data_IF_333313629983
#
_entry.id   IF_333313629983
#
_cell.length_a   1.000
_cell.length_b   1.000
_cell.length_c   1.000
_cell.angle_alpha   90.00
_cell.angle_beta   90.00
_cell.angle_gamma   90.00
#
_symmetry.space_group_name_H-M   'P 1'
#
loop_
_entity.id
_entity.type
_entity.pdbx_description
1 polymer ?
#
# COMPACT_ATOMS: atom_id res chain seq x y z
N UNK A 1 11.13 36.13 3.92
CA UNK A 1 10.98 34.98 4.74
C UNK A 1 12.82 33.70 4.82
N UNK A 2 13.23 33.70 5.84
CA UNK A 2 14.34 32.84 6.23
C UNK A 2 14.22 31.47 5.54
N UNK A 3 15.02 30.97 4.19
CA UNK A 3 15.47 29.87 4.75
C UNK A 3 15.57 28.80 5.38
N UNK A 4 14.87 27.75 5.40
CA UNK A 4 15.27 26.90 6.73
C UNK A 4 16.60 25.88 6.26
N UNK A 5 17.02 26.53 7.45
CA UNK A 5 18.58 26.10 7.42
C UNK A 5 18.93 24.32 7.93
N UNK A 6 19.31 23.97 6.86
CA UNK A 6 19.85 22.31 6.97
C UNK A 6 20.58 22.12 8.26
N UNK A 7 20.55 21.34 9.11
CA UNK A 7 21.44 21.32 10.03
C UNK A 7 23.03 21.01 9.35
N UNK A 8 23.85 21.52 9.78
CA UNK A 8 25.27 21.83 9.27
C UNK A 8 26.06 20.36 9.32
N UNK A 9 25.30 19.49 9.84
CA UNK A 9 26.24 18.14 9.83
C UNK A 9 25.02 17.14 9.94
N UNK A 10 24.83 16.39 8.54
CA UNK A 10 23.47 15.02 8.85
C UNK A 10 24.29 14.33 8.21
N UNK A 11 23.90 12.46 9.13
CA UNK A 11 24.87 11.34 8.24
C UNK A 11 24.51 11.19 7.03
N UNK A 12 25.27 10.54 6.39
CA UNK A 12 25.40 9.88 4.95
C UNK A 12 24.10 8.93 5.01
N UNK A 13 23.38 8.92 3.99
CA UNK A 13 22.24 7.96 4.01
C UNK A 13 22.67 7.43 2.72
N UNK A 14 22.47 5.63 2.16
CA UNK A 14 22.40 4.52 0.85
C UNK A 14 21.77 4.14 1.31
N UNK A 15 21.37 3.69 -0.14
CA UNK A 15 20.54 2.75 -0.28
C UNK A 15 21.56 1.75 -0.40
N UNK A 16 21.41 0.21 0.14
CA UNK A 16 22.35 -0.63 0.26
C UNK A 16 21.24 -1.89 -0.48
N UNK A 17 20.26 -2.40 -0.69
CA UNK A 17 19.22 -2.77 -1.12
C UNK A 17 18.14 -2.81 -1.94
N UNK A 18 17.51 -3.09 -2.62
CA UNK A 18 15.88 -3.55 -2.64
C UNK A 18 15.79 -4.33 -3.67
N UNK A 19 14.30 -4.76 -3.33
CA UNK A 19 13.29 -5.52 -3.69
C UNK A 19 11.82 -5.57 -3.93
N UNK A 20 10.82 -5.79 -4.54
CA UNK A 20 9.95 -6.18 -5.03
C UNK A 20 9.20 -7.62 -5.68
N UNK A 21 8.15 -7.64 -5.06
CA UNK A 21 7.09 -8.67 -5.91
C UNK A 21 7.04 -8.22 -6.94
N UNK A 22 6.58 -9.21 -7.78
CA UNK A 22 5.82 -8.93 -9.29
C UNK A 22 4.64 -8.09 -8.63
N UNK A 23 4.71 -7.16 -10.23
CA UNK A 23 3.03 -6.79 -10.14
C UNK A 23 2.18 -7.35 -11.09
N UNK A 24 1.19 -7.97 -10.32
CA UNK A 24 -0.01 -9.06 -11.06
C UNK A 24 -1.26 -7.68 -10.98
N UNK A 25 -2.01 -8.31 -12.37
CA UNK A 25 -2.74 -7.28 -12.86
C UNK A 25 -4.10 -7.92 -11.24
N UNK A 26 -5.05 -7.22 -10.89
CA UNK A 26 -5.89 -7.18 -9.83
C UNK A 26 -7.28 -8.79 -9.82
N UNK A 27 -7.52 -9.10 -8.83
CA UNK A 27 -8.30 -10.37 -9.22
C UNK A 27 -7.44 -11.86 -9.70
N UNK A 28 -6.21 -11.36 -10.30
CA UNK A 28 -5.27 -12.30 -10.96
C UNK A 28 -4.71 -13.17 -10.28
N UNK A 29 -3.35 -13.44 -9.81
CA UNK A 29 -2.24 -14.20 -9.16
C UNK A 29 -2.09 -13.72 -7.70
N UNK A 30 -3.15 -12.26 -6.99
CA UNK A 30 -2.55 -12.09 -6.00
C UNK A 30 -3.89 -12.11 -5.44
N UNK A 31 -4.92 -13.51 -6.21
CA UNK A 31 -6.36 -13.14 -5.37
C UNK A 31 -6.68 -13.52 -4.04
N UNK A 32 -7.13 -13.35 -2.96
CA UNK A 32 -6.92 -13.57 -1.69
C UNK A 32 -5.73 -13.06 -0.73
N UNK A 33 -4.70 -12.64 -1.62
CA UNK A 33 -3.46 -12.04 -0.55
C UNK A 33 -3.70 -10.97 -0.52
N UNK A 34 -3.15 -10.74 0.78
CA UNK A 34 -3.65 -8.92 1.53
C UNK A 34 -2.55 -8.23 1.68
N UNK A 35 -2.36 -6.71 1.77
CA UNK A 35 -1.14 -6.08 1.19
C UNK A 35 -0.05 -6.41 2.38
N UNK A 36 -0.29 -7.54 3.57
CA UNK A 36 0.22 -7.06 4.78
C UNK A 36 1.02 -8.44 4.47
N UNK A 37 -0.15 -9.56 3.74
CA UNK A 37 1.25 -10.80 3.63
C UNK A 37 2.36 -10.48 2.34
N UNK A 38 2.16 -10.10 0.66
CA UNK A 38 2.88 -9.79 0.25
C UNK A 38 4.20 -8.30 0.99
N UNK A 39 3.50 -7.63 1.77
CA UNK A 39 4.87 -6.86 2.62
C UNK A 39 5.37 -8.04 3.30
N UNK A 40 4.72 -8.61 3.86
CA UNK A 40 5.66 -9.71 5.13
C UNK A 40 6.74 -10.07 4.23
N UNK A 41 5.98 -11.20 2.81
CA UNK A 41 6.79 -11.96 1.94
C UNK A 41 8.07 -11.15 1.45
N UNK A 42 8.08 -9.99 0.71
CA UNK A 42 9.10 -9.27 0.31
C UNK A 42 9.83 -9.10 1.20
N UNK A 43 9.41 -8.19 2.30
CA UNK A 43 11.05 -7.82 3.57
C UNK A 43 11.30 -9.43 3.92
N UNK A 44 10.71 -10.30 4.17
CA UNK A 44 11.73 -11.43 4.81
C UNK A 44 12.42 -11.90 3.21
N UNK A 45 12.02 -11.92 1.85
CA UNK A 45 12.80 -12.36 0.88
C UNK A 45 13.91 -11.43 0.94
N UNK A 46 13.94 -10.13 1.20
CA UNK A 46 15.17 -9.03 1.45
C UNK A 46 15.85 -9.17 2.36
N UNK A 47 15.30 -9.79 3.63
CA UNK A 47 16.66 -9.84 4.96
C UNK A 47 17.07 -11.25 4.15
N UNK A 48 16.63 -12.25 3.70
CA UNK A 48 16.93 -13.50 3.85
C UNK A 48 18.28 -13.77 2.52
N UNK A 49 17.37 -12.67 1.02
CA UNK A 49 18.36 -12.48 0.16
C UNK A 49 19.71 -11.37 0.16
N UNK A 50 20.13 -11.19 1.30
CA UNK A 50 20.91 -10.13 1.30
C UNK A 50 21.90 -10.65 2.69
N UNK A 51 21.63 -11.97 3.57
CA UNK A 51 22.09 -12.41 4.82
C UNK A 51 21.99 -11.30 6.18
N UNK A 52 20.66 -10.40 5.96
CA UNK A 52 20.84 -9.24 7.29
C UNK A 52 20.25 -10.08 8.32
N UNK A 53 21.26 -9.31 9.47
CA UNK A 53 20.83 -9.88 10.75
C UNK A 53 19.53 -9.18 11.79
N UNK A 54 18.72 -9.88 11.29
CA UNK A 54 17.69 -9.28 11.84
C UNK A 54 17.63 -7.83 13.00
N UNK A 55 18.35 -7.86 14.37
CA UNK A 55 18.79 -7.00 15.24
C UNK A 55 19.28 -5.82 14.87
N UNK A 56 20.21 -5.69 13.53
CA UNK A 56 20.47 -4.21 12.61
C UNK A 56 19.43 -3.42 12.35
N UNK A 57 18.13 -4.13 11.64
CA UNK A 57 17.04 -2.75 11.55
C UNK A 57 16.53 -2.79 12.65
N UNK A 58 16.62 -1.26 13.04
CA UNK A 58 16.16 -0.32 14.14
C UNK A 58 14.90 -0.01 13.52
N UNK A 59 14.19 0.17 12.69
CA UNK A 59 13.35 0.77 11.92
C UNK A 59 12.55 0.18 10.75
N UNK A 60 11.38 -0.05 10.99
CA UNK A 60 10.69 -0.44 9.86
C UNK A 60 9.50 0.64 9.13
N UNK A 61 9.65 1.35 8.16
CA UNK A 61 8.65 2.20 7.49
C UNK A 61 7.83 1.61 6.56
N UNK A 62 6.51 1.29 6.40
CA UNK A 62 5.88 0.25 5.68
C UNK A 62 4.70 1.60 5.36
N UNK A 63 4.02 1.44 3.88
CA UNK A 63 3.10 2.74 3.84
C UNK A 63 2.08 1.64 2.97
N UNK A 64 0.16 1.81 3.00
CA UNK A 64 -0.55 1.39 2.62
C UNK A 64 -1.40 2.92 2.07
N UNK A 65 -2.17 2.24 0.93
CA UNK A 65 -3.09 3.60 0.62
C UNK A 65 -4.88 3.04 1.00
N UNK A 66 -5.41 2.17 0.96
CA UNK A 66 -6.08 1.35 1.00
C UNK A 66 -6.24 0.62 2.41
N UNK A 67 -5.74 1.15 3.67
CA UNK A 67 -5.48 0.91 4.79
C UNK A 67 -6.95 -0.25 5.19
N UNK A 68 -6.11 -1.94 5.72
CA UNK A 68 -7.25 -2.66 6.51
C UNK A 68 -7.39 -2.39 8.05
N UNK A 69 -8.56 -2.27 7.85
CA UNK A 69 -9.19 -2.00 9.66
C UNK A 69 -8.59 -2.66 10.00
N UNK A 70 -8.42 -3.90 10.89
CA UNK A 70 -8.33 -4.93 11.28
C UNK A 70 -6.48 -4.68 11.42
N UNK A 71 -5.70 -4.26 10.54
CA UNK A 71 -4.38 -4.09 10.95
C UNK A 71 -3.75 -2.51 10.49
N UNK A 72 -4.76 -1.41 11.16
CA UNK A 72 -3.97 -0.38 10.42
C UNK A 72 -2.74 0.17 10.48
N UNK A 73 -2.01 -0.72 11.59
CA UNK A 73 -0.59 -0.73 10.74
C UNK A 73 0.29 -1.52 10.55
N UNK A 74 0.33 -1.78 9.32
CA UNK A 74 0.55 -2.81 8.42
C UNK A 74 2.11 -2.73 8.82
N UNK A 75 2.95 -2.07 8.53
CA UNK A 75 4.51 -2.13 9.24
C UNK A 75 4.93 -3.02 10.35
N UNK A 76 3.96 -2.71 11.28
CA UNK A 76 3.88 -3.50 12.34
C UNK A 76 3.61 -4.96 12.19
N UNK A 77 2.49 -5.35 11.16
CA UNK A 77 2.19 -6.27 11.38
C UNK A 77 3.05 -7.42 10.45
N UNK A 78 3.81 -6.74 9.33
CA UNK A 78 5.17 -7.05 8.64
C UNK A 78 6.29 -7.17 9.42
N UNK A 79 6.91 -6.35 11.09
CA UNK A 79 7.69 -7.14 11.95
C UNK A 79 7.43 -8.15 12.67
N UNK A 80 5.94 -8.30 13.30
CA UNK A 80 5.82 -9.30 13.32
C UNK A 80 5.74 -10.40 12.95
N UNK A 81 4.92 -10.42 11.44
CA UNK A 81 5.43 -11.70 10.60
C UNK A 81 6.33 -12.06 9.62
N UNK A 82 7.55 -11.45 10.20
CA UNK A 82 8.92 -11.78 9.72
C UNK A 82 9.81 -12.46 10.73
N UNK A 83 11.33 -12.57 10.78
CA UNK A 83 12.23 -12.91 11.41
C UNK A 83 12.21 -11.71 12.05
N UNK A 84 12.11 -9.81 12.00
CA UNK A 84 13.19 -8.97 12.33
C UNK A 84 12.20 -8.87 13.86
N UNK A 85 13.16 -8.26 14.72
CA UNK A 85 13.25 -7.97 16.53
C UNK A 85 11.58 -7.92 16.50
N UNK A 86 10.64 -8.35 17.73
CA UNK A 86 9.94 -7.80 17.71
C UNK A 86 10.30 -6.49 18.86
N UNK A 87 11.53 -6.37 18.89
CA UNK A 87 11.30 -4.96 19.36
C UNK A 87 11.38 -3.57 18.15
N UNK A 88 11.85 -4.40 16.71
CA UNK A 88 12.09 -3.04 15.86
C UNK A 88 10.80 -2.19 15.78
N UNK A 89 10.97 -1.04 15.80
CA UNK A 89 10.16 0.41 16.02
C UNK A 89 9.09 0.25 14.43
N UNK A 90 8.24 0.60 14.56
CA UNK A 90 7.43 0.20 12.93
C UNK A 90 5.94 0.84 13.11
N UNK A 91 5.88 2.06 12.02
CA UNK A 91 4.70 2.53 11.68
C UNK A 91 4.66 3.04 10.76
N UNK A 92 3.07 2.84 9.87
CA UNK A 92 2.81 3.31 8.33
C UNK A 92 2.49 4.89 8.54
N UNK A 93 2.72 4.45 6.52
CA UNK A 93 2.60 5.84 6.48
C UNK A 93 1.51 5.87 5.17
N UNK A 94 0.78 6.86 4.86
CA UNK A 94 -0.51 7.17 3.84
C UNK A 94 0.11 8.37 3.15
N UNK A 95 0.11 8.59 2.40
CA UNK A 95 0.44 9.94 1.11
C UNK A 95 0.09 9.68 -0.19
N UNK A 96 -1.53 8.78 -0.29
CA UNK A 96 -1.86 8.43 -1.45
C UNK A 96 -0.85 7.76 -2.69
N UNK A 97 -0.66 8.08 -4.02
CA UNK A 97 0.30 7.84 -4.70
C UNK A 97 2.22 7.42 -3.73
N UNK A 98 2.23 8.83 -3.65
CA UNK A 98 3.44 9.12 -2.95
C UNK A 98 3.82 8.28 -1.35
N UNK A 99 3.43 7.19 -1.08
CA UNK A 99 3.01 6.33 -0.02
C UNK A 99 4.53 5.94 0.17
N UNK A 100 5.35 5.05 -0.75
CA UNK A 100 5.91 4.28 -0.56
C UNK A 100 7.69 5.30 -0.48
N UNK A 101 7.76 6.70 -1.26
CA UNK A 101 8.34 7.46 -1.43
C UNK A 101 8.50 8.11 -0.05
N UNK A 102 7.01 8.55 0.70
CA UNK A 102 7.01 9.46 2.20
C UNK A 102 7.98 7.85 3.35
N UNK A 103 7.88 6.46 3.19
CA UNK A 103 8.50 6.04 3.69
C UNK A 103 10.07 5.75 3.59
N UNK A 104 10.41 5.92 2.77
CA UNK A 104 12.08 6.49 2.60
C UNK A 104 12.06 7.87 2.73
N UNK A 105 11.56 8.52 2.92
CA UNK A 105 11.65 9.91 3.69
C UNK A 105 11.65 10.06 4.81
N UNK A 106 11.20 9.09 5.52
CA UNK A 106 11.07 8.76 7.05
C UNK A 106 12.74 8.13 6.94
N UNK A 107 12.45 6.97 6.77
CA UNK A 107 13.53 6.12 7.47
C UNK A 107 15.04 6.88 6.61
N UNK A 108 15.59 7.69 6.17
CA UNK A 108 16.31 9.00 5.19
C UNK A 108 16.63 9.95 6.13
N UNK A 109 15.43 11.05 6.67
CA UNK A 109 15.51 11.56 7.70
C UNK A 109 15.97 11.19 8.70
N UNK A 110 15.11 10.07 9.54
CA UNK A 110 16.12 9.11 10.75
C UNK A 110 17.33 9.19 10.79
N UNK A 111 17.93 8.35 9.56
CA UNK A 111 19.32 7.97 9.26
C UNK A 111 20.31 9.75 9.63
N UNK A 112 19.71 10.24 8.78
CA UNK A 112 20.28 11.52 8.65
C UNK A 112 20.41 12.17 9.76
N UNK A 113 19.21 12.28 11.20
CA UNK A 113 19.20 12.70 12.36
C UNK A 113 19.76 12.32 13.09
N UNK A 114 20.84 11.19 12.88
CA UNK A 114 21.55 9.88 13.61
C UNK A 114 20.09 9.46 14.75
N UNK A 115 19.02 9.17 14.49
CA UNK A 115 17.98 8.83 15.34
C UNK A 115 18.17 6.89 15.52
N UNK A 116 18.30 6.62 13.89
CA UNK A 116 18.98 5.20 13.73
C UNK A 116 19.90 4.99 13.06
N UNK A 117 20.58 4.34 12.74
CA UNK A 117 21.86 3.57 11.89
C UNK A 117 21.21 2.69 10.67
N UNK A 118 20.15 1.70 10.61
CA UNK A 118 19.78 1.17 9.28
C UNK A 118 18.04 1.05 9.48
N UNK A 119 17.44 1.31 8.49
CA UNK A 119 15.66 0.55 8.52
C UNK A 119 15.31 0.16 7.35
N UNK A 120 13.74 -0.44 7.15
CA UNK A 120 13.50 -0.66 6.02
C UNK A 120 12.37 0.06 5.64
N UNK A 121 11.83 0.46 4.35
CA UNK A 121 11.26 1.73 3.80
C UNK A 121 10.81 0.78 2.76
N UNK A 122 9.45 0.81 3.01
CA UNK A 122 8.85 0.92 1.67
C UNK A 122 7.02 0.13 1.49
N UNK A 123 6.19 0.00 0.98
CA UNK A 123 5.09 0.06 0.88
C UNK A 123 4.26 -1.01 0.05
N UNK A 124 2.89 -1.81 0.48
CA UNK A 124 2.61 -2.69 -0.02
C UNK A 124 0.99 -2.34 -0.42
N UNK A 125 0.15 -2.34 -1.17
CA UNK A 125 -1.31 -2.14 -1.84
C UNK A 125 -1.79 -4.60 -1.76
N UNK A 126 -2.84 -4.17 -2.22
CA UNK A 126 -3.53 -4.95 -2.36
C UNK A 126 -4.84 -4.51 -3.24
N UNK A 127 -5.34 -4.32 -4.14
CA UNK A 127 -6.57 -4.04 -4.63
C UNK A 127 -7.28 -5.24 -4.90
N UNK A 128 -7.04 -6.61 -4.46
CA UNK A 128 -7.59 -7.69 -5.04
C UNK A 128 -8.09 -7.63 -3.52
N UNK A 129 -7.78 -7.31 -2.19
CA UNK A 129 -8.64 -7.59 -0.86
C UNK A 129 -8.42 -6.39 -0.47
N UNK A 130 -9.84 -5.65 -0.98
CA UNK A 130 -10.46 -4.48 -0.09
C UNK A 130 -11.67 -4.65 0.92
N UNK A 131 -11.36 -3.50 1.96
CA UNK A 131 -12.82 -3.44 3.06
C UNK A 131 -13.82 -3.14 2.26
N UNK A 132 -14.57 -3.51 2.44
CA UNK A 132 -16.19 -3.82 1.62
C UNK A 132 -16.90 -3.08 2.89
N UNK A 133 -16.96 -1.68 2.53
CA UNK A 133 -18.10 -0.81 3.93
C UNK A 133 -19.17 -1.52 3.49
N UNK A 134 -20.40 -0.90 4.77
CA UNK A 134 -21.69 -0.98 4.91
C UNK A 134 -22.06 0.26 5.04
N UNK A 135 -23.37 0.32 4.56
CA UNK A 135 -24.01 1.58 4.38
C UNK A 135 -24.26 2.16 6.04
N UNK A 136 -24.04 3.78 5.35
CA UNK A 136 -24.10 4.39 7.04
C UNK A 136 -25.02 4.04 7.71
N UNK A 137 -26.31 4.31 7.25
CA UNK A 137 -27.83 3.98 7.89
C UNK A 137 -27.52 2.81 8.72
N UNK A 138 -27.07 1.36 7.97
CA UNK A 138 -27.34 0.50 8.54
C UNK A 138 -26.23 -0.03 9.74
N UNK A 139 -25.00 0.95 9.20
CA UNK A 139 -23.71 0.69 10.47
C UNK A 139 -24.65 1.66 11.59
N UNK A 140 -24.95 2.87 11.63
CA UNK A 140 -25.54 3.63 12.97
C UNK A 140 -26.79 2.91 13.48
N UNK A 141 -27.97 2.29 12.63
CA UNK A 141 -28.75 1.32 13.49
C UNK A 141 -28.39 -0.17 14.01
N UNK A 142 -27.01 -0.72 13.29
CA UNK A 142 -26.54 -1.84 14.32
C UNK A 142 -26.01 -1.49 15.30
N UNK A 143 -25.43 -0.08 15.76
CA UNK A 143 -24.56 0.88 16.94
C UNK A 143 -25.59 0.63 17.51
N UNK A 144 -26.48 1.61 16.95
CA UNK A 144 -28.00 1.67 18.53
C UNK A 144 -28.45 0.58 18.80
N UNK A 145 -28.85 -0.16 17.90
CA UNK A 145 -29.04 -1.77 18.24
C UNK A 145 -28.21 -2.57 19.59
N UNK A 146 -27.01 -2.09 19.32
CA UNK A 146 -26.07 -2.74 20.39
C UNK A 146 -26.49 -1.79 21.93
N UNK A 147 -26.47 -0.72 21.69
CA UNK A 147 -26.38 0.15 22.94
C UNK A 147 -28.41 0.00 23.27
N UNK A 148 -29.72 -0.40 22.79
CA UNK A 148 -30.78 -0.17 23.39
C UNK A 148 -31.02 -1.53 23.79
N UNK A 149 -31.72 -1.21 25.00
CA UNK A 149 -31.95 -2.11 26.35
C UNK A 149 -33.38 -3.30 25.98
N UNK A 150 -34.42 -2.26 25.39
CA UNK A 150 -35.70 -2.44 25.46
C UNK A 150 -36.20 -3.00 24.05
N UNK A 151 -36.78 -4.16 23.93
CA UNK A 151 -37.32 -4.65 23.03
C UNK A 151 -38.43 -4.47 22.44
N UNK A 152 -38.53 -3.24 22.67
CA UNK A 152 -39.77 -2.34 21.50
C UNK A 152 -39.49 -1.70 21.05
N UNK A 153 -38.14 -0.97 21.74
CA UNK A 153 -36.78 0.28 21.17
C UNK A 153 -36.10 -0.31 19.98
N UNK A 154 -35.63 -1.29 20.33
CA UNK A 154 -35.15 -2.10 19.09
C UNK A 154 -36.10 -2.41 17.83
N UNK A 155 -37.13 -3.33 17.57
CA UNK A 155 -38.30 -3.64 17.14
C UNK A 155 -38.32 -2.23 15.70
N UNK A 156 -38.28 -1.09 16.81
CA UNK A 156 -38.85 0.35 16.07
C UNK A 156 -37.37 0.76 15.20
N UNK A 157 -35.68 0.10 15.81
CA UNK A 157 -35.00 0.27 15.15
C UNK A 157 -35.21 -0.33 13.63
N UNK A 158 -34.90 -1.41 14.02
CA UNK A 158 -34.96 -2.59 12.81
C UNK A 158 -36.07 -1.99 11.57
N UNK A 159 -37.36 -1.88 11.56
CA UNK A 159 -38.25 -1.50 10.66
C UNK A 159 -37.97 0.13 10.12
N UNK A 160 -36.66 0.43 10.95
CA UNK A 160 -36.02 1.40 9.88
C UNK A 160 -34.76 0.77 8.91
N UNK A 161 -34.82 -0.28 8.72
CA UNK A 161 -33.79 -0.73 8.24
C UNK A 161 -34.79 -0.80 6.58
N UNK A 162 -33.95 -0.66 5.50
CA UNK A 162 -34.49 -0.96 3.96
C UNK A 162 -34.01 -1.78 3.45
N UNK A 163 -34.36 -2.48 2.23
CA UNK A 163 -33.51 -3.26 1.50
C UNK A 163 -32.26 -2.70 0.87
N UNK A 164 -32.03 -1.34 0.53
CA UNK A 164 -30.77 -0.58 -0.14
C UNK A 164 -29.95 -0.60 0.81
N UNK A 165 -30.53 -0.67 2.34
CA UNK A 165 -29.45 0.28 3.66
C UNK A 165 -29.09 -1.52 3.66
N UNK A 166 -28.72 -2.40 3.01
CA UNK A 166 -28.18 -3.62 3.56
C UNK A 166 -27.11 -3.85 2.34
N UNK A 167 -27.24 -3.48 1.37
CA UNK A 167 -26.26 -3.44 -0.17
C UNK A 167 -24.75 -3.07 0.81
N UNK A 168 -23.73 -3.81 0.09
CA UNK A 168 -22.34 -3.44 0.42
C UNK A 168 -22.25 -2.06 -0.16
N UNK A 169 -21.39 -1.64 0.47
CA UNK A 169 -21.25 0.24 -0.06
C UNK A 169 -19.51 -0.39 -0.50
N UNK A 170 -18.64 -0.33 -2.02
CA UNK A 170 -17.38 -0.80 -2.39
C UNK A 170 -16.60 0.55 -2.13
N UNK A 171 -15.11 0.72 -1.90
CA UNK A 171 -14.37 1.43 -1.65
C UNK A 171 -14.32 2.94 -3.00
N UNK A 172 -14.90 4.18 -2.22
CA UNK A 172 -15.02 5.20 -3.52
C UNK A 172 -13.65 5.31 -3.76
N UNK A 173 -13.79 4.81 -5.52
CA UNK A 173 -12.92 5.68 -6.76
C UNK A 173 -12.54 6.99 -6.71
N UNK A 174 -13.38 7.99 -6.18
CA UNK A 174 -13.72 9.44 -5.99
C UNK A 174 -12.95 9.91 -5.25
N UNK A 175 -12.16 10.81 -5.45
CA UNK A 175 -11.73 11.68 -4.81
C UNK A 175 -12.66 13.04 -3.69
N UNK A 176 -12.74 12.58 -2.22
CA UNK A 176 -13.79 13.63 -1.78
C UNK A 176 -14.05 14.96 -2.23
N UNK A 177 -12.96 15.89 -2.29
CA UNK A 177 -12.70 16.88 -3.02
C UNK A 177 -12.80 17.65 -3.93
N UNK A 178 -13.02 16.66 -5.25
CA UNK A 178 -13.34 17.08 -6.09
C UNK A 178 -14.56 16.41 -6.66
N UNK A 179 -15.14 15.01 -5.83
CA UNK A 179 -15.98 14.44 -7.00
C UNK A 179 -15.77 13.54 -8.04
N UNK A 180 -14.36 13.89 -8.28
CA UNK A 180 -13.65 12.89 -9.91
C UNK A 180 -13.24 11.88 -9.08
N UNK A 181 -13.17 10.83 -10.17
CA UNK A 181 -12.05 10.03 -10.34
C UNK A 181 -11.01 9.95 -10.40
N UNK A 182 -9.81 9.64 -10.10
CA UNK A 182 -7.83 9.40 -10.74
C UNK A 182 -8.07 10.10 -12.37
N UNK A 183 -8.97 9.18 -13.26
CA UNK A 183 -9.20 8.98 -14.24
C UNK A 183 -9.80 10.49 -14.81
N UNK A 184 -11.10 10.65 -14.42
CA UNK A 184 -11.61 11.84 -14.64
C UNK A 184 -10.39 13.15 -14.42
N UNK A 185 -9.43 13.13 -13.49
CA UNK A 185 -8.72 14.07 -13.38
C UNK A 185 -7.45 14.32 -14.22
N UNK A 186 -6.94 13.15 -14.37
CA UNK A 186 -6.20 12.70 -15.83
C UNK A 186 -6.20 13.50 -17.18
N UNK A 187 -7.58 12.90 -17.31
CA UNK A 187 -8.50 13.15 -19.01
C UNK A 187 -8.92 14.83 -18.47
N UNK A 188 -8.84 15.83 -17.53
CA UNK A 188 -8.70 16.98 -17.12
C UNK A 188 -7.49 17.79 -17.45
N UNK A 189 -6.81 17.40 -17.15
CA UNK A 189 -5.30 17.20 -17.27
C UNK A 189 -4.95 17.36 -18.78
N UNK A 190 -5.20 16.27 -19.06
CA UNK A 190 -4.97 16.34 -20.49
C UNK A 190 -5.51 17.12 -21.46
N UNK A 191 -6.76 17.62 -21.43
CA UNK A 191 -7.16 18.78 -22.32
C UNK A 191 -6.61 20.14 -21.66
N UNK A 192 -6.22 20.47 -20.34
CA UNK A 192 -5.72 21.97 -20.08
C UNK A 192 -4.40 21.73 -20.59
N UNK A 193 -3.63 20.63 -20.88
CA UNK A 193 -2.83 20.72 -21.41
C UNK A 193 -2.45 20.25 -23.27
N UNK A 194 -3.34 20.10 -23.66
CA UNK A 194 -3.79 20.11 -25.18
C UNK A 194 -3.17 18.47 -25.44
N UNK A 195 -2.97 17.34 -24.44
CA UNK A 195 -2.62 16.38 -24.97
C UNK A 195 -2.98 15.35 -25.90
N UNK A 196 -3.15 15.05 -27.29
CA UNK A 196 -3.77 14.62 -27.63
C UNK A 196 -4.38 13.11 -27.24
N UNK A 197 -5.38 12.10 -27.77
CA UNK A 197 -5.18 10.76 -28.11
C UNK A 197 -4.05 9.69 -28.42
N UNK A 198 -3.61 10.80 -29.50
CA UNK A 198 -2.74 9.69 -30.45
C UNK A 198 -0.71 9.92 -29.50
N UNK A 199 -0.85 10.83 -29.13
CA UNK A 199 0.13 11.26 -28.06
C UNK A 199 0.25 10.11 -26.82
N UNK A 200 -1.47 10.25 -25.62
CA UNK A 200 -1.59 9.35 -25.01
C UNK A 200 -1.20 7.49 -25.24
N UNK A 201 -1.94 7.53 -26.22
CA UNK A 201 -1.56 5.98 -27.01
C UNK A 201 -0.21 5.51 -27.49
N UNK A 202 0.47 6.58 -27.67
CA UNK A 202 1.73 6.38 -28.37
C UNK A 202 3.10 6.23 -27.20
N UNK A 203 2.67 7.21 -25.68
CA UNK A 203 3.44 7.22 -24.58
C UNK A 203 3.03 5.35 -23.65
N UNK A 204 1.82 5.29 -24.22
CA UNK A 204 1.63 4.07 -23.81
C UNK A 204 2.30 2.42 -24.03
N UNK A 205 1.98 2.68 -25.76
CA UNK A 205 2.37 1.32 -26.25
C UNK A 205 4.05 1.80 -25.91
N UNK A 206 4.77 2.79 -25.78
CA UNK A 206 5.88 2.89 -26.12
C UNK A 206 6.22 2.01 -23.97
N UNK A 207 5.76 2.93 -23.37
CA UNK A 207 6.02 1.96 -21.87
C UNK A 207 5.84 0.46 -22.13
N UNK A 208 4.86 -0.35 -22.32
CA UNK A 208 4.58 -1.24 -22.59
C UNK A 208 6.04 -2.49 -23.80
N UNK A 209 6.26 -1.29 -24.99
CA UNK A 209 7.34 -2.17 -25.32
C UNK A 209 8.69 -1.85 -24.35
N UNK A 210 9.01 -1.29 -23.52
CA UNK A 210 10.10 -0.64 -22.95
C UNK A 210 10.30 -1.91 -21.69
N UNK A 211 8.96 -2.06 -21.44
CA UNK A 211 8.73 -3.21 -20.32
C UNK A 211 9.42 -4.51 -20.83
N UNK A 212 8.49 -4.72 -21.85
CA UNK A 212 9.21 -6.27 -22.30
C UNK A 212 10.47 -6.32 -22.43
N UNK A 213 11.20 -5.40 -23.61
CA UNK A 213 12.88 -5.56 -23.38
C UNK A 213 13.52 -5.36 -22.23
N UNK A 214 12.81 -5.09 -21.31
CA UNK A 214 13.60 -4.92 -20.08
C UNK A 214 13.62 -6.19 -19.27
N UNK A 215 12.39 -6.94 -19.33
CA UNK A 215 11.79 -8.50 -19.03
C UNK A 215 12.82 -9.41 -19.69
N UNK A 216 12.38 -8.73 -21.01
CA UNK A 216 13.83 -9.95 -21.86
C UNK A 216 15.53 -9.68 -21.91
N UNK A 217 15.74 -8.49 -21.38
CA UNK A 217 17.12 -8.13 -21.55
C UNK A 217 17.39 -8.64 -19.98
N UNK A 218 16.54 -9.13 -19.15
CA UNK A 218 17.07 -9.80 -17.75
C UNK A 218 17.21 -8.39 -16.86
N UNK A 219 16.89 -6.96 -17.16
CA UNK A 219 17.30 -5.67 -16.09
C UNK A 219 16.80 -5.67 -14.77
N UNK A 220 15.44 -6.76 -14.60
CA UNK A 220 14.75 -6.82 -14.06
C UNK A 220 14.99 -7.71 -12.62
N UNK A 221 15.44 -8.58 -12.95
CA UNK A 221 15.92 -9.73 -12.30
C UNK A 221 16.22 -10.08 -11.14
N UNK A 222 17.39 -9.05 -10.85
CA UNK A 222 18.09 -8.67 -9.37
C UNK A 222 16.94 -8.17 -8.45
N UNK A 223 16.03 -7.11 -8.75
CA UNK A 223 14.77 -6.63 -8.28
C UNK A 223 13.48 -6.98 -7.96
N UNK A 224 13.20 -7.92 -8.60
CA UNK A 224 11.73 -8.38 -8.44
C UNK A 224 12.23 -10.24 -7.72
N UNK A 225 11.30 -10.33 -6.90
CA UNK A 225 11.50 -11.60 -6.67
C UNK A 225 10.23 -12.62 -7.07
N UNK A 226 11.21 -14.04 -6.71
CA UNK A 226 9.79 -15.08 -7.04
C UNK A 226 8.62 -15.19 -5.73
N UNK A 227 7.57 -14.61 -6.67
CA UNK A 227 6.59 -14.70 -5.66
C UNK A 227 5.54 -16.41 -5.48
N UNK A 228 5.35 -16.79 -4.27
CA UNK A 228 4.70 -18.32 -3.94
C UNK A 228 3.53 -17.78 -3.32
N UNK A 229 2.38 -18.11 -4.46
CA UNK A 229 1.25 -17.71 -3.99
C UNK A 229 0.18 -19.03 -3.74
N UNK A 230 -0.95 -19.14 -3.02
CA UNK A 230 -1.75 -20.49 -2.98
C UNK A 230 -2.71 -20.70 -4.77
N UNK A 231 -2.63 -22.21 -5.11
CA UNK A 231 -2.19 -23.03 -4.15
C UNK A 231 -0.74 -23.36 -3.99
N UNK A 232 -0.10 -22.57 -4.45
CA UNK A 232 1.63 -22.87 -4.38
C UNK A 232 2.07 -23.82 -5.43
N UNK A 233 1.75 -23.99 -6.44
CA UNK A 233 2.01 -24.65 -7.71
C UNK A 233 2.82 -23.87 -8.57
N UNK A 234 2.91 -22.94 -8.91
CA UNK A 234 3.83 -22.17 -9.60
C UNK A 234 4.16 -21.29 -8.87
N UNK A 235 5.26 -20.49 -8.71
CA UNK A 235 6.06 -19.11 -8.74
C UNK A 235 5.54 -18.27 -9.51
N UNK A 236 4.59 -17.15 -9.45
CA UNK A 236 4.98 -15.78 -10.29
C UNK A 236 6.04 -15.03 -10.01
N UNK A 237 6.93 -14.87 -11.24
CA UNK A 237 8.49 -14.63 -11.93
C UNK A 237 8.27 -13.24 -12.14
N UNK A 238 7.74 -12.87 -13.00
CA UNK A 238 7.23 -11.33 -13.75
C UNK A 238 6.09 -10.98 -13.70
N UNK A 239 5.88 -9.35 -14.08
CA UNK A 239 4.91 -8.58 -14.05
C UNK A 239 3.75 -9.02 -14.92
#
# INVERSE_FOLDING_TARGET
MNEPKVPKTTNRVAVVAGLRTPFARQLSHYRGISAIELGTQVVQELMLRHDLDPKVIQRLVFGQVVVLPEAPNIAREIVLGTDLDSATDAYSVSRACATSFQSVVSVAQAIACGEIESGIAGGADSASVVPIGMNRKMANTLVALSKTKTLQQKLKLLKRIRFKDILPVPPSAKEPSTGLTMGQNAEQMARDHNISRSEQDEFAHQSHIKAAAAWEAGFLDEEVMAMHVPPFKDPVLQD
#
